data_IF_663865386787
#
_entry.id   IF_663865386787
#
_cell.length_a   1.000
_cell.length_b   1.000
_cell.length_c   1.000
_cell.angle_alpha   90.00
_cell.angle_beta   90.00
_cell.angle_gamma   90.00
#
_symmetry.space_group_name_H-M   'P 1'
#
loop_
_entity.id
_entity.type
_entity.pdbx_description
1 polymer ?
#
# COMPACT_ATOMS: atom_id res chain seq x y z
N UNK A 1 12.57 -12.67 -15.29
CA UNK A 1 11.71 -12.99 -16.20
C UNK A 1 10.67 -11.82 -15.93
N UNK A 2 9.82 -11.23 -17.18
CA UNK A 2 8.93 -10.15 -17.16
C UNK A 2 7.43 -10.50 -17.08
N UNK A 3 6.57 -10.53 -15.99
CA UNK A 3 5.10 -11.86 -16.08
C UNK A 3 4.31 -10.39 -15.74
N UNK A 4 2.90 -10.21 -16.90
CA UNK A 4 2.28 -9.65 -16.73
C UNK A 4 1.09 -10.08 -15.59
N UNK A 5 0.10 -9.34 -14.61
CA UNK A 5 -0.81 -9.96 -13.86
C UNK A 5 -2.39 -9.31 -15.47
N UNK A 6 -3.06 -10.33 -15.31
CA UNK A 6 -4.62 -9.31 -15.69
C UNK A 6 -5.28 -9.12 -14.30
N UNK A 7 -6.39 -8.60 -14.42
CA UNK A 7 -7.32 -8.07 -13.50
C UNK A 7 -7.99 -9.30 -12.29
N UNK A 8 -7.98 -10.36 -13.08
CA UNK A 8 -8.38 -11.42 -11.99
C UNK A 8 -7.31 -11.68 -11.21
N UNK A 9 -6.00 -11.56 -11.14
CA UNK A 9 -4.96 -11.84 -10.41
C UNK A 9 -4.61 -10.77 -9.77
N UNK A 10 -4.72 -9.39 -10.06
CA UNK A 10 -4.36 -8.19 -9.58
C UNK A 10 -5.17 -8.48 -8.28
N UNK A 11 -6.88 -8.75 -8.78
CA UNK A 11 -7.46 -8.95 -7.58
C UNK A 11 -7.51 -9.59 -6.11
N UNK A 12 -6.89 -11.00 -6.62
CA UNK A 12 -6.62 -12.09 -5.98
C UNK A 12 -5.51 -11.29 -4.67
N UNK A 13 -4.36 -10.97 -5.78
CA UNK A 13 -3.33 -10.66 -4.96
C UNK A 13 -3.17 -9.29 -4.02
N UNK A 14 -3.91 -8.41 -4.48
CA UNK A 14 -4.40 -7.29 -3.95
C UNK A 14 -5.60 -7.38 -3.03
N UNK A 15 -6.92 -8.04 -3.14
CA UNK A 15 -7.87 -7.82 -2.30
C UNK A 15 -8.88 -6.93 -2.51
N UNK A 16 -8.49 -6.31 -3.52
CA UNK A 16 -8.70 -4.79 -4.05
C UNK A 16 -10.38 -5.70 -5.30
N UNK A 17 -11.41 -4.78 -5.16
CA UNK A 17 -12.41 -4.60 -6.27
C UNK A 17 -11.68 -3.96 -7.69
N UNK A 18 -11.98 -4.35 -8.87
CA UNK A 18 -11.71 -3.52 -9.85
C UNK A 18 -12.49 -2.74 -10.16
N UNK A 19 -13.43 -2.04 -9.48
CA UNK A 19 -13.70 -0.22 -8.87
C UNK A 19 -12.73 0.54 -8.14
N UNK A 20 -12.34 -0.77 -7.26
CA UNK A 20 -11.47 0.51 -6.37
C UNK A 20 -10.27 0.21 -7.10
N UNK A 21 -9.95 -0.46 -7.64
CA UNK A 21 -8.33 -0.69 -8.46
C UNK A 21 -8.75 0.93 -9.50
N UNK A 22 -9.52 0.47 -10.64
CA UNK A 22 -9.70 1.17 -11.37
C UNK A 22 -9.37 3.11 -10.56
N UNK A 23 -10.46 3.17 -9.87
CA UNK A 23 -10.30 4.13 -8.95
C UNK A 23 -9.02 4.99 -8.49
N UNK A 24 -8.55 3.91 -7.73
CA UNK A 24 -6.56 4.19 -7.53
C UNK A 24 -6.12 4.52 -8.85
N UNK A 25 -6.06 3.86 -9.53
CA UNK A 25 -5.18 3.84 -11.17
C UNK A 25 -5.60 5.80 -11.41
N UNK A 26 -6.87 5.93 -11.27
CA UNK A 26 -7.10 7.29 -12.17
C UNK A 26 -6.96 8.29 -10.76
N UNK A 27 -6.56 8.23 -9.35
CA UNK A 27 -6.15 8.92 -8.54
C UNK A 27 -4.55 9.08 -8.41
N UNK A 28 -4.09 8.01 -9.46
CA UNK A 28 -2.54 8.11 -9.53
C UNK A 28 -1.79 7.11 -8.10
N UNK A 29 -2.17 6.65 -7.07
CA UNK A 29 -2.39 5.81 -6.15
C UNK A 29 -2.13 4.32 -6.22
N UNK A 30 -1.87 4.05 -7.42
CA UNK A 30 -1.61 2.68 -8.11
C UNK A 30 -0.92 2.31 -9.44
N UNK A 31 -0.51 1.45 -9.67
CA UNK A 31 0.30 1.31 -10.67
C UNK A 31 -0.33 1.22 -12.13
N UNK A 32 -0.27 1.79 -12.76
CA UNK A 32 -0.83 2.19 -14.40
C UNK A 32 -0.85 0.42 -15.07
N UNK A 33 -1.80 0.24 -15.73
CA UNK A 33 -2.20 -0.81 -16.66
C UNK A 33 -1.68 -0.77 -18.17
N UNK A 34 -0.41 -1.90 -18.21
CA UNK A 34 0.19 -1.55 -19.73
C UNK A 34 -0.87 -2.25 -20.47
N UNK A 35 -1.04 -1.70 -21.82
CA UNK A 35 -1.96 -2.36 -22.92
C UNK A 35 -0.71 -3.50 -23.42
N UNK A 36 -1.66 -4.34 -23.89
CA UNK A 36 -1.07 -5.59 -24.39
C UNK A 36 -1.96 -5.90 -25.88
N UNK A 37 -2.75 -5.10 -26.33
CA UNK A 37 -3.60 -5.07 -27.22
C UNK A 37 -4.72 -4.22 -27.13
N UNK A 38 -5.77 -3.57 -28.41
CA UNK A 38 -6.70 -3.52 -28.09
C UNK A 38 -8.20 -3.64 -27.34
N UNK A 39 -8.17 -4.95 -26.57
CA UNK A 39 -9.08 -5.39 -25.62
C UNK A 39 -8.63 -5.67 -24.57
N UNK A 40 -6.68 -5.54 -24.51
CA UNK A 40 -6.27 -6.42 -23.27
C UNK A 40 -5.35 -5.19 -22.44
N UNK A 41 -5.44 -5.49 -21.46
CA UNK A 41 -4.62 -4.74 -20.37
C UNK A 41 -3.66 -5.58 -19.31
N UNK A 42 -3.11 -5.29 -18.82
CA UNK A 42 -2.29 -6.00 -17.54
C UNK A 42 -1.17 -4.95 -16.88
N UNK A 43 -1.20 -5.69 -15.59
CA UNK A 43 -0.29 -4.87 -14.42
C UNK A 43 1.57 -5.40 -14.68
N UNK A 44 2.13 -4.77 -14.53
CA UNK A 44 3.64 -5.95 -14.07
C UNK A 44 3.75 -6.44 -12.49
N UNK A 45 4.03 -7.45 -12.90
CA UNK A 45 3.69 -8.33 -11.88
C UNK A 45 4.47 -7.48 -10.32
N UNK A 46 5.44 -6.92 -10.55
CA UNK A 46 6.64 -6.54 -9.70
C UNK A 46 6.12 -4.83 -9.41
N UNK A 47 5.36 -4.49 -9.77
CA UNK A 47 5.26 -3.00 -9.68
C UNK A 47 3.88 -3.72 -8.51
N UNK A 48 3.19 -4.60 -8.66
CA UNK A 48 1.69 -4.66 -7.63
C UNK A 48 2.18 -5.11 -6.58
N UNK A 49 3.71 -5.95 -6.61
CA UNK A 49 3.98 -6.39 -5.42
C UNK A 49 4.91 -5.57 -5.18
N UNK A 50 5.35 -4.62 -5.30
CA UNK A 50 6.11 -3.06 -4.99
C UNK A 50 5.25 -2.35 -4.04
N UNK A 51 3.63 -2.00 -5.05
CA UNK A 51 2.87 -1.31 -4.31
C UNK A 51 2.42 -1.96 -2.79
N UNK A 52 2.31 -3.46 -2.48
CA UNK A 52 1.75 -4.00 -1.23
C UNK A 52 2.77 -4.11 -0.37
N UNK A 53 3.78 -3.98 -0.96
CA UNK A 53 5.38 -3.56 0.17
C UNK A 53 5.05 -2.39 0.50
N UNK A 54 4.87 -1.44 -0.36
CA UNK A 54 4.93 0.13 0.53
C UNK A 54 3.17 -0.29 0.70
N UNK A 55 2.40 -0.57 1.42
CA UNK A 55 1.37 -0.51 1.86
C UNK A 55 1.81 -1.04 3.12
N UNK A 56 2.51 -2.54 3.17
CA UNK A 56 2.61 -3.10 4.27
C UNK A 56 3.60 -1.98 5.36
N UNK A 57 4.44 -1.32 4.61
CA UNK A 57 5.65 -0.45 4.96
C UNK A 57 4.98 0.68 6.12
N UNK A 58 3.67 1.35 5.47
CA UNK A 58 3.40 2.76 5.71
C UNK A 58 2.13 2.04 6.94
N UNK A 59 1.67 0.94 6.80
CA UNK A 59 0.72 0.78 7.78
C UNK A 59 2.08 0.42 8.92
N UNK A 60 3.34 -0.23 8.94
CA UNK A 60 3.77 -0.68 9.72
C UNK A 60 4.64 0.72 10.35
N UNK A 61 5.07 1.99 10.03
CA UNK A 61 5.82 3.12 10.42
C UNK A 61 4.78 3.61 11.35
N UNK A 62 3.35 3.89 10.80
CA UNK A 62 1.92 4.62 11.54
C UNK A 62 2.06 3.62 12.64
N UNK A 63 2.00 2.87 12.42
CA UNK A 63 2.10 1.52 14.27
C UNK A 63 3.59 1.92 14.98
N UNK A 64 4.59 1.90 14.80
CA UNK A 64 6.02 2.54 15.15
C UNK A 64 5.44 4.28 15.61
N UNK A 65 5.36 5.17 15.08
CA UNK A 65 4.91 6.67 15.56
C UNK A 65 3.88 6.43 16.74
N UNK A 66 3.00 5.81 16.49
CA UNK A 66 1.78 5.57 17.87
C UNK A 66 2.55 5.52 19.07
N UNK A 67 3.38 3.99 18.42
CA UNK A 67 4.18 3.36 19.93
C UNK A 67 4.77 4.60 20.59
N UNK A 68 5.66 5.41 19.67
CA UNK A 68 6.56 6.35 20.21
C UNK A 68 6.04 7.28 20.89
N UNK A 69 5.16 7.65 20.37
CA UNK A 69 4.23 8.87 20.66
C UNK A 69 3.61 8.74 22.24
N UNK A 70 2.99 7.38 22.37
CA UNK A 70 2.73 6.43 23.52
C UNK A 70 3.88 6.25 24.61
N UNK A 71 4.97 6.18 24.70
CA UNK A 71 5.99 6.25 25.20
C UNK A 71 6.61 7.58 25.76
N UNK A 72 6.67 8.22 24.79
CA UNK A 72 7.27 9.74 25.16
C UNK A 72 6.43 10.31 26.01
N UNK A 73 4.89 10.15 25.41
CA UNK A 73 4.01 11.04 26.57
C UNK A 73 3.89 10.50 28.01
N UNK A 74 3.96 9.51 28.49
CA UNK A 74 3.93 9.17 29.67
C UNK A 74 5.64 9.40 29.88
N UNK A 75 6.58 9.41 29.35
CA UNK A 75 7.94 9.90 30.03
C UNK A 75 8.41 11.33 30.72
N UNK A 76 7.21 12.09 29.92
CA UNK A 76 6.96 13.38 30.16
C UNK A 76 6.11 13.55 30.86
N UNK A 77 5.19 13.01 31.36
CA UNK A 77 3.92 13.43 32.30
C UNK A 77 5.09 12.55 34.07
N UNK A 78 5.98 11.56 33.90
CA UNK A 78 7.12 11.29 35.22
C UNK A 78 7.35 12.24 35.21
N UNK A 79 8.21 12.80 34.40
CA UNK A 79 9.18 13.84 34.55
C UNK A 79 8.36 14.76 35.72
N UNK A 80 7.05 14.84 35.07
CA UNK A 80 6.35 16.58 35.40
C UNK A 80 5.94 16.14 37.37
N UNK A 81 5.56 14.90 37.51
CA UNK A 81 5.01 14.42 38.86
C UNK A 81 6.16 14.53 39.69
N UNK A 82 7.64 14.43 39.09
CA UNK A 82 8.87 14.16 40.24
C UNK A 82 9.31 15.27 40.38
N UNK A 83 8.47 16.48 39.78
CA UNK A 83 9.08 18.45 40.12
C UNK A 83 8.36 18.75 41.01
#
# INVERSE_FOLDING_TARGET
MVRILRLPEVQRHTGLSARVIYRRVAAGTFPRQVPLGDKATGWLESEIEQWVAERIAERDATAGMRSEMGRELRARRDVKAAA
#
